data_IF_367088507764
#
_entry.id   IF_367088507764
#
_cell.length_a   1.000
_cell.length_b   1.000
_cell.length_c   1.000
_cell.angle_alpha   90.00
_cell.angle_beta   90.00
_cell.angle_gamma   90.00
#
_symmetry.space_group_name_H-M   'P 1'
#
loop_
_entity.id
_entity.type
_entity.pdbx_description
1 polymer ?
#
# COMPACT_ATOMS: atom_id res chain seq x y z
N UNK A 1 18.54 9.98 4.31
CA UNK A 1 18.90 11.35 4.44
C UNK A 1 18.31 12.13 3.64
N UNK A 2 18.16 11.72 2.15
CA UNK A 2 18.05 12.60 1.11
C UNK A 2 16.83 13.38 0.91
N UNK A 3 15.93 13.38 1.72
CA UNK A 3 14.67 14.45 2.25
C UNK A 3 14.59 15.02 3.49
N UNK A 4 15.45 13.95 4.44
CA UNK A 4 15.13 15.08 5.65
C UNK A 4 16.42 15.34 6.96
N UNK A 5 17.51 14.87 5.91
CA UNK A 5 18.73 15.03 6.53
C UNK A 5 19.67 14.52 7.91
N UNK A 6 18.39 13.52 8.30
CA UNK A 6 18.64 13.30 9.19
C UNK A 6 18.23 11.49 9.61
N UNK A 7 18.06 10.69 10.66
CA UNK A 7 18.14 9.31 10.75
C UNK A 7 17.45 8.96 11.85
N UNK A 8 16.87 10.28 12.65
CA UNK A 8 15.70 10.24 13.62
C UNK A 8 14.64 10.20 13.35
N UNK A 9 14.01 8.46 14.01
CA UNK A 9 13.14 7.73 13.35
C UNK A 9 11.65 8.85 13.47
N UNK A 10 11.46 9.86 14.24
CA UNK A 10 10.48 10.34 14.35
C UNK A 10 9.77 11.38 13.38
N UNK A 11 11.44 11.93 13.15
CA UNK A 11 11.55 12.97 11.97
C UNK A 11 10.89 12.11 10.46
N UNK A 12 11.85 11.08 10.27
CA UNK A 12 11.54 10.19 8.88
C UNK A 12 9.93 10.01 8.86
N UNK A 13 9.62 9.40 10.26
CA UNK A 13 8.17 9.12 10.10
C UNK A 13 7.15 10.21 9.78
N UNK A 14 7.18 11.51 9.99
CA UNK A 14 6.27 12.76 9.81
C UNK A 14 6.68 12.89 8.45
N UNK A 15 7.79 12.67 8.14
CA UNK A 15 7.91 12.74 6.49
C UNK A 15 7.56 11.89 5.67
N UNK A 16 7.57 10.65 5.75
CA UNK A 16 6.53 9.63 5.37
C UNK A 16 5.36 9.53 5.12
N UNK A 17 4.75 9.92 6.32
CA UNK A 17 2.93 10.41 6.50
C UNK A 17 2.52 11.39 5.02
N UNK A 18 3.69 12.05 5.34
CA UNK A 18 3.34 13.41 4.19
C UNK A 18 3.54 12.82 2.96
N UNK A 19 4.45 12.42 2.70
CA UNK A 19 4.50 11.87 0.71
C UNK A 19 3.84 10.99 0.64
N UNK A 20 3.22 11.03 -0.63
CA UNK A 20 2.58 9.92 -1.28
C UNK A 20 3.82 8.92 -1.74
N UNK A 21 3.36 7.81 -1.46
CA UNK A 21 3.98 7.50 -2.44
C UNK A 21 4.11 6.71 -3.70
N UNK A 22 4.81 7.20 -4.61
CA UNK A 22 4.41 7.07 -6.04
C UNK A 22 5.78 6.04 -7.06
N UNK A 23 6.17 4.97 -6.99
CA UNK A 23 6.82 4.10 -7.56
C UNK A 23 6.07 2.65 -8.38
N UNK A 24 7.01 1.95 -8.64
CA UNK A 24 6.49 0.67 -9.61
C UNK A 24 5.59 -0.46 -9.54
N UNK A 25 5.55 -0.26 -7.46
CA UNK A 25 4.06 -1.03 -7.29
C UNK A 25 3.35 -0.19 -6.64
N UNK A 26 3.28 0.96 -5.38
CA UNK A 26 2.23 1.49 -5.40
C UNK A 26 2.03 3.04 -6.07
N UNK A 27 1.09 3.22 -6.63
CA UNK A 27 0.95 4.46 -7.27
C UNK A 27 -0.02 5.16 -6.16
N UNK A 28 0.74 6.35 -6.17
CA UNK A 28 -0.14 7.46 -5.11
C UNK A 28 -0.31 6.26 -3.36
N UNK A 29 -0.01 6.09 -3.28
CA UNK A 29 -0.42 4.98 -1.79
C UNK A 29 0.22 6.25 -0.63
N UNK A 30 -0.17 5.93 0.62
CA UNK A 30 -0.20 7.13 1.67
C UNK A 30 0.11 5.76 2.71
N UNK A 31 1.41 6.51 3.58
CA UNK A 31 1.25 5.79 4.85
C UNK A 31 0.50 6.67 5.95
N UNK A 32 -0.92 6.21 6.60
CA UNK A 32 -1.68 6.87 7.27
C UNK A 32 -1.45 6.39 8.87
N UNK A 33 -2.00 7.72 9.95
CA UNK A 33 -1.41 7.74 11.14
C UNK A 33 -1.59 6.71 12.00
N UNK A 34 -2.34 5.60 11.63
CA UNK A 34 -1.90 3.83 12.60
C UNK A 34 -0.44 3.40 11.47
N UNK A 35 0.10 4.09 11.14
CA UNK A 35 1.32 3.40 10.33
C UNK A 35 0.92 2.41 9.06
N UNK A 36 -0.21 2.20 8.88
CA UNK A 36 -0.47 1.52 7.15
C UNK A 36 -0.42 2.36 6.33
N UNK A 37 0.55 1.32 5.20
CA UNK A 37 0.39 1.92 4.03
C UNK A 37 -0.94 1.35 2.88
N UNK A 38 -1.46 2.29 2.85
CA UNK A 38 -2.53 2.37 2.29
C UNK A 38 -2.41 2.47 0.40
N UNK A 39 -2.92 1.34 -0.30
CA UNK A 39 -2.76 2.34 -1.97
C UNK A 39 -3.82 0.88 -2.63
N UNK A 40 -3.97 1.25 -3.92
CA UNK A 40 -4.56 0.39 -4.68
C UNK A 40 -4.76 -1.18 -4.59
N UNK A 41 -5.61 -2.22 -4.24
CA UNK A 41 -4.94 -3.22 -4.57
C UNK A 41 -5.16 -3.92 -6.04
N UNK A 42 -4.31 -4.85 -6.15
CA UNK A 42 -5.32 -5.63 -7.46
C UNK A 42 -6.02 -7.17 -7.19
N UNK A 43 -6.98 -7.25 -8.01
CA UNK A 43 -7.78 -8.20 -7.69
C UNK A 43 -7.29 -8.96 -9.03
N UNK A 44 -7.01 -10.59 -8.63
CA UNK A 44 -6.22 -11.88 -9.76
C UNK A 44 -7.37 -12.70 -9.44
N UNK A 45 -7.22 -13.42 -10.43
CA UNK A 45 -7.39 -14.97 -10.73
C UNK A 45 -6.17 -15.87 -11.68
N UNK A 46 -6.34 -16.64 -10.88
CA UNK A 46 -5.26 -18.08 -11.27
C UNK A 46 -5.82 -18.31 -12.81
N UNK A 47 -5.28 -18.63 -13.85
CA UNK A 47 -4.86 -18.58 -15.28
C UNK A 47 -5.03 -20.25 -15.33
N UNK A 48 -6.14 -20.91 -16.69
CA UNK A 48 -6.32 -22.54 -16.27
C UNK A 48 -4.89 -22.67 -17.16
N UNK A 49 -4.21 -23.87 -16.88
CA UNK A 49 -2.99 -25.22 -17.89
C UNK A 49 -2.87 -24.15 -19.19
N UNK A 50 -3.79 -24.36 -19.98
CA UNK A 50 -3.79 -23.71 -21.28
C UNK A 50 -3.75 -22.36 -21.54
N UNK A 51 -3.89 -21.39 -20.85
CA UNK A 51 -3.79 -19.99 -20.67
C UNK A 51 -2.49 -19.32 -20.12
N UNK A 52 -1.48 -20.05 -19.22
CA UNK A 52 -0.47 -20.17 -18.63
C UNK A 52 0.57 -19.95 -19.49
N UNK A 53 1.18 -19.71 -20.06
CA UNK A 53 2.29 -19.28 -21.20
C UNK A 53 4.07 -19.42 -21.13
N UNK A 54 3.85 -19.69 -19.88
CA UNK A 54 5.20 -19.20 -19.26
C UNK A 54 5.14 -19.79 -17.61
N UNK A 55 6.65 -19.71 -17.25
CA UNK A 55 6.39 -20.10 -15.56
C UNK A 55 6.29 -19.01 -14.79
N UNK A 56 5.82 -17.96 -14.89
CA UNK A 56 5.57 -16.96 -14.16
C UNK A 56 4.04 -16.15 -14.78
N UNK A 57 3.55 -16.43 -15.84
CA UNK A 57 2.62 -16.20 -16.22
C UNK A 57 1.11 -16.85 -15.93
N UNK A 58 1.10 -16.90 -14.23
CA UNK A 58 -0.13 -17.26 -13.49
C UNK A 58 -1.21 -16.45 -13.43
N UNK A 59 -1.11 -15.71 -13.26
CA UNK A 59 -2.36 -14.59 -13.06
C UNK A 59 -3.34 -14.04 -14.19
N UNK A 60 -4.15 -13.87 -14.23
CA UNK A 60 -4.59 -12.17 -15.19
C UNK A 60 -5.66 -11.63 -13.99
N UNK A 61 -5.58 -10.32 -14.51
CA UNK A 61 -6.25 -9.05 -14.20
C UNK A 61 -7.42 -9.37 -14.11
N UNK A 62 -8.27 -9.00 -12.99
CA UNK A 62 -9.58 -8.73 -12.81
C UNK A 62 -10.03 -7.35 -12.88
N UNK A 63 -9.86 -6.85 -11.51
CA UNK A 63 -9.99 -5.75 -11.47
C UNK A 63 -9.09 -4.77 -10.21
N UNK A 64 -8.83 -3.36 -10.07
CA UNK A 64 -8.75 -2.77 -8.57
C UNK A 64 -9.60 -2.37 -8.14
N UNK A 65 -8.70 -2.71 -6.93
CA UNK A 65 -10.06 -2.09 -5.53
C UNK A 65 -9.42 -1.41 -5.16
N UNK A 66 -9.94 -0.15 -4.89
CA UNK A 66 -9.55 1.17 -3.87
C UNK A 66 -9.17 0.97 -2.65
N UNK A 67 -7.75 1.66 -2.43
CA UNK A 67 -7.46 1.75 -1.08
C UNK A 67 -8.36 1.96 0.20
N UNK A 68 -9.09 2.77 -0.15
CA UNK A 68 -10.52 2.70 0.91
C UNK A 68 -11.36 1.59 0.79
N UNK A 69 -11.80 0.96 0.01
CA UNK A 69 -12.22 -0.20 0.14
C UNK A 69 -11.33 -1.69 0.59
N UNK A 70 -9.91 -0.96 -0.04
CA UNK A 70 -8.96 -2.58 0.36
C UNK A 70 -8.70 -2.51 1.90
N UNK A 71 -8.44 -1.65 2.77
CA UNK A 71 -8.03 -1.61 3.82
C UNK A 71 -9.24 -1.14 4.92
N UNK A 72 -9.19 -1.73 6.36
CA UNK A 72 -10.01 -1.48 7.05
C UNK A 72 -10.12 -0.10 7.49
N UNK A 73 -11.42 0.24 7.54
CA UNK A 73 -11.59 2.14 7.67
C UNK A 73 -10.52 2.42 8.89
N UNK A 74 -10.25 3.87 9.68
CA UNK A 74 -9.02 3.55 10.59
C UNK A 74 -9.55 3.70 12.10
N UNK A 75 -10.93 4.25 12.18
CA UNK A 75 -12.01 4.09 13.12
C UNK A 75 -12.42 2.62 13.66
N UNK A 76 -12.12 1.26 12.91
CA UNK A 76 -12.36 0.56 12.64
C UNK A 76 -11.34 -0.32 13.58
N UNK A 77 -10.33 0.30 13.08
CA UNK A 77 -8.89 -0.21 13.43
C UNK A 77 -8.49 -0.96 14.92
N UNK A 78 -8.77 0.25 16.13
CA UNK A 78 -8.49 0.40 17.30
C UNK A 78 -6.94 0.57 17.70
N UNK A 79 -6.31 0.91 17.01
CA UNK A 79 -5.00 1.45 17.19
C UNK A 79 -5.24 2.45 18.18
N UNK A 80 -4.12 2.27 19.30
CA UNK A 80 -4.08 2.79 20.78
C UNK A 80 -2.96 4.38 20.69
N UNK A 81 -2.21 4.29 19.15
CA UNK A 81 -0.92 5.40 18.96
C UNK A 81 -2.13 6.25 17.87
N UNK A 82 -3.45 6.52 17.34
CA UNK A 82 -4.12 7.03 16.61
C UNK A 82 -5.10 7.78 17.42
N UNK A 83 -5.67 7.24 19.06
CA UNK A 83 -6.40 7.99 19.81
C UNK A 83 -5.68 8.44 20.91
N UNK A 84 -5.05 10.22 20.12
CA UNK A 84 -4.99 10.71 21.60
C UNK A 84 -5.60 11.91 21.37
#
# INVERSE_FOLDING_TARGET
MKATGNTEAAALMARMRETPVNDFFAQGGKVRADGRMVHDMVLMRFKTPSQSGSRWDLYEFVATVPGDEAFRPLDEGGCPYVRN
#
